data_IF_767023063008
#
_entry.id   IF_767023063008
#
_cell.length_a   1.000
_cell.length_b   1.000
_cell.length_c   1.000
_cell.angle_alpha   90.00
_cell.angle_beta   90.00
_cell.angle_gamma   90.00
#
_symmetry.space_group_name_H-M   'P 1'
#
loop_
_entity.id
_entity.type
_entity.pdbx_description
1 polymer ?
#
# COMPACT_ATOMS: atom_id res chain seq x y z
N UNK A 1 -43.95 13.26 -48.12
CA UNK A 1 -43.78 11.97 -47.14
C UNK A 1 -42.50 11.80 -46.42
N UNK A 2 -42.33 12.48 -45.29
CA UNK A 2 -40.73 11.80 -44.88
C UNK A 2 -41.32 11.10 -43.34
N UNK A 3 -41.41 10.12 -43.00
CA UNK A 3 -41.57 9.33 -41.58
C UNK A 3 -40.55 9.68 -40.61
N UNK A 4 -41.32 10.33 -39.78
CA UNK A 4 -41.89 9.50 -38.67
C UNK A 4 -40.16 8.84 -37.59
N UNK A 5 -39.83 9.44 -36.33
CA UNK A 5 -40.09 8.37 -34.68
C UNK A 5 -38.17 7.58 -34.97
N UNK A 6 -38.05 8.51 -33.94
CA UNK A 6 -36.49 7.09 -33.25
C UNK A 6 -35.90 7.79 -31.73
N UNK A 7 -36.68 8.62 -30.64
CA UNK A 7 -36.12 8.65 -30.03
C UNK A 7 -36.00 7.44 -29.14
N UNK A 8 -34.65 7.74 -29.11
CA UNK A 8 -33.70 6.30 -27.75
C UNK A 8 -33.33 7.21 -26.93
N UNK A 9 -33.65 7.43 -25.84
CA UNK A 9 -33.78 7.56 -24.59
C UNK A 9 -33.32 6.26 -23.63
N UNK A 10 -31.93 6.25 -23.33
CA UNK A 10 -31.12 5.00 -23.10
C UNK A 10 -30.41 5.55 -20.99
N UNK A 11 -31.19 6.18 -20.53
CA UNK A 11 -30.81 6.95 -19.26
C UNK A 11 -30.26 5.17 -18.34
N UNK A 12 -28.72 5.37 -18.37
CA UNK A 12 -27.78 4.48 -17.51
C UNK A 12 -27.81 5.02 -16.30
N UNK A 13 -28.52 4.73 -15.39
CA UNK A 13 -28.76 4.73 -14.23
C UNK A 13 -27.45 4.12 -13.77
N UNK A 14 -26.68 4.53 -13.24
CA UNK A 14 -25.45 3.40 -12.23
C UNK A 14 -26.24 3.59 -11.21
N UNK A 15 -26.66 2.02 -10.65
CA UNK A 15 -26.59 2.14 -9.61
C UNK A 15 -25.38 2.01 -8.91
N UNK A 16 -24.62 2.75 -8.43
CA UNK A 16 -23.39 2.93 -7.33
C UNK A 16 -24.31 2.27 -5.85
N UNK A 17 -24.32 0.45 -5.96
CA UNK A 17 -24.94 0.46 -4.91
C UNK A 17 -23.98 0.42 -4.06
N UNK A 18 -23.73 1.58 -2.98
CA UNK A 18 -22.82 2.23 -2.19
C UNK A 18 -23.39 0.73 -1.43
N UNK A 19 -22.75 -0.50 -1.04
CA UNK A 19 -22.97 -1.78 0.35
C UNK A 19 -22.45 -0.83 1.15
N UNK A 20 -22.89 -0.90 2.05
CA UNK A 20 -22.60 -0.82 3.53
C UNK A 20 -22.17 -1.58 3.87
N UNK A 21 -21.04 -1.68 3.67
CA UNK A 21 -19.80 -3.27 4.10
C UNK A 21 -19.86 -2.30 5.37
N UNK A 22 -19.64 -3.34 6.68
CA UNK A 22 -18.97 -3.15 7.65
C UNK A 22 -18.02 -2.91 8.49
N UNK A 23 -17.77 -2.15 9.71
CA UNK A 23 -16.88 -1.85 10.26
C UNK A 23 -15.48 -3.18 9.96
N UNK A 24 -14.49 -2.46 9.35
CA UNK A 24 -13.26 -3.23 8.79
C UNK A 24 -12.17 -2.08 9.23
N UNK A 25 -12.30 -2.39 10.71
CA UNK A 25 -10.82 -1.14 11.25
C UNK A 25 -9.62 -1.36 10.53
N UNK A 26 -9.50 -0.07 10.08
CA UNK A 26 -8.07 0.24 9.85
C UNK A 26 -6.74 -0.46 8.66
N UNK A 27 -7.44 -1.82 8.14
CA UNK A 27 -6.71 -2.48 7.06
C UNK A 27 -6.60 -1.91 6.06
N UNK A 28 -5.29 -1.79 5.30
CA UNK A 28 -5.57 -1.12 3.57
C UNK A 28 -4.85 -2.41 3.05
N UNK A 29 -5.15 -2.83 1.80
CA UNK A 29 -4.60 -3.51 0.66
C UNK A 29 -3.79 -2.77 -0.62
N UNK A 30 -2.98 -3.08 -0.74
CA UNK A 30 -2.40 -2.16 -1.98
C UNK A 30 -0.69 -3.19 -2.29
N UNK A 31 -1.10 -3.12 -4.01
CA UNK A 31 0.56 -3.50 -4.58
C UNK A 31 1.29 -2.58 -4.31
N UNK A 32 2.85 -3.29 -3.70
CA UNK A 32 3.88 -2.58 -3.34
C UNK A 32 4.71 -2.97 -3.87
N UNK A 33 5.84 -2.13 -4.03
CA UNK A 33 7.13 -2.73 -3.83
C UNK A 33 7.91 -2.78 -3.25
N UNK A 34 8.60 -4.19 -2.43
CA UNK A 34 9.37 -3.78 -1.05
C UNK A 34 10.72 -3.44 -1.63
N UNK A 35 11.42 -2.66 -0.75
CA UNK A 35 12.35 -2.10 -1.10
C UNK A 35 13.61 -2.80 0.64
N UNK A 36 14.67 -2.98 0.41
CA UNK A 36 15.18 -2.85 1.49
C UNK A 36 16.72 -2.14 1.22
N UNK A 37 16.89 -1.49 2.02
CA UNK A 37 18.00 -0.43 2.07
C UNK A 37 19.32 -0.68 2.91
N UNK A 38 19.21 -2.25 3.09
CA UNK A 38 20.34 -2.58 4.13
C UNK A 38 20.08 -2.47 5.62
N UNK A 39 20.70 -3.10 6.72
CA UNK A 39 20.67 -3.01 7.84
C UNK A 39 20.72 -1.59 8.48
N UNK A 40 19.88 -1.56 9.25
CA UNK A 40 20.29 -0.23 10.21
C UNK A 40 21.26 -0.09 10.69
N UNK A 41 22.03 -1.05 11.34
CA UNK A 41 23.09 -1.31 12.05
C UNK A 41 24.65 -0.71 10.68
N UNK A 42 24.43 -1.39 9.45
CA UNK A 42 25.25 -1.24 8.46
C UNK A 42 25.29 -0.20 7.54
N UNK A 43 24.46 1.48 8.05
CA UNK A 43 23.93 2.52 7.33
C UNK A 43 22.51 2.36 6.66
N UNK A 44 21.95 1.59 6.45
CA UNK A 44 20.62 0.74 5.72
C UNK A 44 19.95 1.56 6.34
N UNK A 45 18.64 2.24 5.83
CA UNK A 45 17.39 2.49 6.51
C UNK A 45 16.10 1.14 6.82
N UNK A 46 16.59 0.19 6.14
CA UNK A 46 16.05 -1.11 6.01
C UNK A 46 15.01 -1.63 5.30
N UNK A 47 13.67 -1.99 5.67
CA UNK A 47 12.72 -2.07 5.00
C UNK A 47 11.20 -1.46 4.74
N UNK A 48 10.92 -0.73 3.41
CA UNK A 48 10.07 0.22 3.07
C UNK A 48 9.09 -0.52 2.12
N UNK A 49 8.04 -0.07 1.60
CA UNK A 49 7.33 -0.55 0.88
C UNK A 49 7.16 0.61 0.03
N UNK A 50 7.12 0.41 -1.33
CA UNK A 50 6.67 1.92 -2.49
C UNK A 50 5.54 1.48 -3.01
N UNK A 51 4.62 2.13 -2.77
CA UNK A 51 2.67 1.90 -2.82
C UNK A 51 2.23 3.25 -3.61
N UNK A 52 1.97 2.97 -4.78
CA UNK A 52 2.11 4.09 -6.00
C UNK A 52 2.92 4.66 -6.06
N UNK A 53 3.18 6.18 -5.94
CA UNK A 53 4.06 7.20 -5.61
C UNK A 53 4.81 7.22 -4.12
N UNK A 54 4.16 6.81 -3.04
CA UNK A 54 4.76 7.07 -1.81
C UNK A 54 5.21 6.11 -1.68
N UNK A 55 6.47 5.95 -0.74
CA UNK A 55 7.16 5.55 0.31
C UNK A 55 7.23 5.77 1.45
N UNK A 56 7.02 4.07 2.67
CA UNK A 56 6.41 4.06 3.51
C UNK A 56 7.94 3.02 4.17
N UNK A 57 8.70 3.56 5.35
CA UNK A 57 9.11 3.24 6.48
C UNK A 57 8.03 1.33 6.84
N UNK A 58 8.70 0.47 7.20
CA UNK A 58 8.16 -0.67 7.96
C UNK A 58 8.47 -0.55 9.28
N UNK A 59 7.48 -0.60 9.73
CA UNK A 59 7.91 -0.84 11.17
C UNK A 59 8.26 -1.51 12.14
N UNK A 60 7.57 -2.54 11.57
CA UNK A 60 7.40 -4.15 12.27
C UNK A 60 8.37 -4.95 11.47
N UNK A 61 9.77 -4.56 11.00
CA UNK A 61 10.42 -5.21 9.75
C UNK A 61 11.10 -6.47 10.44
N UNK A 62 11.51 -5.99 12.02
CA UNK A 62 11.62 -7.32 12.38
C UNK A 62 11.38 -8.71 12.63
N UNK A 63 9.66 -8.44 12.45
CA UNK A 63 8.73 -9.59 12.17
C UNK A 63 8.55 -9.97 10.90
N UNK A 64 9.58 -9.38 9.98
CA UNK A 64 9.09 -9.87 8.54
C UNK A 64 10.38 -11.04 7.77
N UNK A 65 9.42 -12.02 7.07
CA UNK A 65 10.73 -13.15 7.12
C UNK A 65 11.96 -12.48 6.17
N UNK A 66 12.63 -13.20 5.91
CA UNK A 66 13.99 -12.58 5.52
C UNK A 66 14.10 -12.26 4.07
N UNK A 67 13.26 -13.32 3.06
CA UNK A 67 13.47 -13.88 1.77
C UNK A 67 12.21 -11.99 1.04
N UNK A 68 12.21 -11.15 2.11
CA UNK A 68 11.55 -9.41 1.64
C UNK A 68 12.65 -8.88 2.20
N UNK A 69 13.97 -9.05 2.53
CA UNK A 69 15.10 -8.35 2.84
C UNK A 69 16.16 -8.56 1.69
N UNK A 70 15.91 -8.85 1.00
CA UNK A 70 17.01 -9.14 -0.52
C UNK A 70 16.84 -8.45 -1.43
N UNK A 71 15.93 -7.84 -2.17
CA UNK A 71 15.91 -6.93 -3.31
C UNK A 71 14.63 -6.76 -3.81
N UNK A 72 14.29 -5.95 -4.59
CA UNK A 72 12.68 -5.47 -5.23
C UNK A 72 12.35 -5.98 -5.68
N UNK A 73 11.15 -6.49 -4.76
CA UNK A 73 9.79 -7.80 -5.20
C UNK A 73 8.72 -7.09 -5.17
N UNK A 74 7.72 -6.98 -6.10
CA UNK A 74 6.61 -6.81 -6.37
C UNK A 74 5.69 -7.98 -5.13
N UNK A 75 4.69 -6.88 -4.22
CA UNK A 75 3.62 -7.76 -3.70
C UNK A 75 2.83 -7.38 -3.65
N UNK A 76 1.48 -8.44 -3.21
CA UNK A 76 0.26 -7.83 -2.44
C UNK A 76 0.75 -8.04 -1.29
N UNK A 77 -0.04 -6.72 -0.12
CA UNK A 77 0.41 -6.58 0.73
C UNK A 77 -0.82 -5.86 1.62
N UNK A 78 -0.69 -6.48 2.56
CA UNK A 78 -2.20 -6.01 4.06
C UNK A 78 -1.20 -5.12 4.86
N UNK A 79 -1.56 -3.60 5.19
CA UNK A 79 -1.13 -2.99 6.27
C UNK A 79 -1.88 -2.22 7.07
N UNK A 80 -1.72 -1.06 7.78
CA UNK A 80 -2.03 -0.27 8.42
C UNK A 80 -0.87 0.71 8.33
N UNK A 81 -1.56 2.11 7.62
CA UNK A 81 -0.50 3.54 8.13
C UNK A 81 -0.63 3.79 9.62
N UNK A 82 0.58 4.16 10.01
CA UNK A 82 0.42 4.39 11.14
C UNK A 82 0.95 5.98 11.49
N UNK A 83 1.41 6.72 10.48
CA UNK A 83 1.53 8.38 10.32
C UNK A 83 3.01 8.46 10.59
N UNK A 84 3.36 9.19 11.03
CA UNK A 84 4.78 9.62 11.07
C UNK A 84 5.83 8.94 12.28
N UNK A 85 6.82 8.40 11.36
CA UNK A 85 7.80 7.62 12.32
C UNK A 85 9.08 7.93 12.36
N UNK A 86 9.98 7.65 13.17
CA UNK A 86 11.55 8.14 13.54
C UNK A 86 12.16 6.66 13.05
N UNK A 87 13.55 6.83 12.25
CA UNK A 87 13.96 6.06 11.69
C UNK A 87 15.69 6.10 11.82
N UNK A 88 16.54 4.91 12.29
CA UNK A 88 17.82 5.65 12.31
C UNK A 88 18.67 5.02 11.26
N UNK A 89 20.00 5.63 10.64
CA UNK A 89 21.02 5.70 10.34
C UNK A 89 22.04 5.95 10.75
N UNK A 90 23.29 5.63 10.19
CA UNK A 90 24.90 6.13 10.79
C UNK A 90 24.27 8.30 10.34
N UNK A 91 23.74 8.58 9.97
CA UNK A 91 23.69 9.67 9.70
C UNK A 91 22.81 10.66 10.53
N UNK A 92 22.15 9.19 11.32
CA UNK A 92 21.40 9.70 12.44
C UNK A 92 19.76 9.68 12.10
N UNK A 93 18.94 10.59 13.25
CA UNK A 93 17.45 10.20 13.09
C UNK A 93 16.79 11.03 12.19
N UNK A 94 16.01 10.47 10.87
CA UNK A 94 15.28 10.71 9.98
C UNK A 94 13.63 10.33 10.31
N UNK A 95 12.72 11.01 9.72
CA UNK A 95 10.93 11.14 9.91
C UNK A 95 10.66 10.18 8.41
N UNK A 96 9.83 9.76 8.64
CA UNK A 96 8.75 9.53 7.08
C UNK A 96 7.54 8.98 7.33
N UNK A 97 6.61 8.79 6.84
CA UNK A 97 5.26 7.89 7.20
C UNK A 97 5.64 6.51 6.97
N UNK A 98 5.27 5.83 7.71
CA UNK A 98 4.98 4.63 7.91
C UNK A 98 3.99 3.99 8.16
N UNK A 99 4.23 2.26 8.04
CA UNK A 99 3.24 1.59 7.95
C UNK A 99 3.44 0.32 8.82
N UNK A 100 2.72 -0.36 9.61
CA UNK A 100 2.54 -1.80 10.09
C UNK A 100 2.38 -2.86 8.95
N UNK A 101 3.31 -3.82 8.41
CA UNK A 101 2.87 -4.91 7.91
C UNK A 101 1.58 -5.96 8.35
N UNK A 102 0.59 -6.38 7.95
CA UNK A 102 -0.23 -7.64 8.54
C UNK A 102 0.52 -8.25 7.92
N UNK A 103 0.19 -8.45 6.45
CA UNK A 103 1.06 -9.84 5.59
C UNK A 103 1.15 -9.59 4.51
N UNK A 104 2.36 -10.06 3.49
CA UNK A 104 2.48 -10.22 2.30
C UNK A 104 1.68 -11.27 1.96
N UNK A 105 0.62 -10.98 0.59
CA UNK A 105 -0.01 -12.09 0.04
C UNK A 105 0.86 -12.50 -1.18
N UNK A 106 1.61 -13.50 -1.64
CA UNK A 106 2.17 -14.42 -2.64
C UNK A 106 1.00 -14.68 -3.82
N UNK A 107 1.06 -14.62 -5.31
CA UNK A 107 0.55 -14.94 -6.30
C UNK A 107 1.27 -16.13 -6.85
#
# INVERSE_FOLDING_TARGET
MKNIIGVLITSLILFSSCGKGNESDGFEKSVADVIWYGDPAADGAGLWLKIKEANYKVTNEDNIAAKYKVNKTKVLVEFIKVGEVTYYTMAGPFKAEGVKVVRFIEF
#
